data_IF_683258913231
#
_entry.id   IF_683258913231
#
_cell.length_a   1.000
_cell.length_b   1.000
_cell.length_c   1.000
_cell.angle_alpha   90.00
_cell.angle_beta   90.00
_cell.angle_gamma   90.00
#
_symmetry.space_group_name_H-M   'P 1'
#
loop_
_entity.id
_entity.type
_entity.pdbx_description
1 polymer ?
#
# COMPACT_ATOMS: atom_id res chain seq x y z
N UNK A 1 -38.72 -31.25 -16.83
CA UNK A 1 -38.76 -30.18 -15.27
C UNK A 1 -37.78 -30.41 -15.21
N UNK A 2 -36.48 -31.13 -14.97
CA UNK A 2 -35.26 -31.93 -14.59
C UNK A 2 -33.68 -31.20 -15.26
N UNK A 3 -33.68 -30.09 -15.91
CA UNK A 3 -32.85 -29.46 -16.74
C UNK A 3 -32.31 -28.10 -16.49
N UNK A 4 -33.27 -27.20 -15.76
CA UNK A 4 -33.06 -26.74 -15.61
C UNK A 4 -32.43 -25.54 -13.80
N UNK A 5 -32.12 -26.81 -13.47
CA UNK A 5 -31.62 -26.81 -11.66
C UNK A 5 -30.23 -26.59 -11.65
N UNK A 6 -29.61 -27.05 -12.72
CA UNK A 6 -28.03 -27.16 -13.08
C UNK A 6 -27.44 -26.10 -13.20
N UNK A 7 -28.40 -25.07 -13.71
CA UNK A 7 -27.70 -23.52 -14.51
C UNK A 7 -27.55 -22.41 -13.24
N UNK A 8 -28.28 -22.80 -12.06
CA UNK A 8 -28.30 -21.79 -10.83
C UNK A 8 -27.42 -21.85 -10.09
N UNK A 9 -26.24 -22.89 -10.25
CA UNK A 9 -25.25 -23.24 -8.86
C UNK A 9 -23.98 -22.34 -9.93
N UNK A 10 -23.09 -22.22 -10.87
CA UNK A 10 -22.73 -21.97 -11.31
C UNK A 10 -22.06 -20.26 -10.90
N UNK A 11 -22.92 -19.10 -10.56
CA UNK A 11 -22.67 -17.87 -10.25
C UNK A 11 -22.33 -17.10 -9.09
N UNK A 12 -22.43 -18.38 -8.07
CA UNK A 12 -21.97 -18.18 -6.90
C UNK A 12 -20.47 -18.17 -6.28
N UNK A 13 -19.30 -18.63 -7.22
CA UNK A 13 -17.78 -18.48 -6.98
C UNK A 13 -16.89 -17.84 -6.61
N UNK A 14 -17.61 -16.47 -7.10
CA UNK A 14 -16.85 -15.41 -7.72
C UNK A 14 -15.96 -14.24 -6.47
N UNK A 15 -16.92 -14.34 -5.32
CA UNK A 15 -16.80 -13.04 -5.02
C UNK A 15 -16.15 -13.16 -3.56
N UNK A 16 -15.86 -14.17 -3.12
CA UNK A 16 -15.65 -14.42 -2.02
C UNK A 16 -13.96 -14.29 -1.63
N UNK A 17 -13.13 -13.30 -1.66
CA UNK A 17 -11.75 -13.35 -0.86
C UNK A 17 -10.78 -12.59 -1.61
N UNK A 18 -10.43 -12.23 -2.78
CA UNK A 18 -9.69 -11.81 -3.21
C UNK A 18 -9.24 -10.50 -2.43
N UNK A 19 -10.00 -9.56 -2.14
CA UNK A 19 -9.64 -7.92 -1.47
C UNK A 19 -9.37 -7.72 -0.16
N UNK A 20 -9.46 -9.03 0.71
CA UNK A 20 -9.11 -9.18 2.25
C UNK A 20 -7.69 -10.00 2.26
N UNK A 21 -7.37 -10.36 0.98
CA UNK A 21 -5.99 -10.88 1.42
C UNK A 21 -5.03 -10.27 0.97
N UNK A 22 -5.17 -9.22 -0.30
CA UNK A 22 -4.35 -7.91 -0.80
C UNK A 22 -4.37 -7.12 0.27
N UNK A 23 -5.57 -6.30 1.02
CA UNK A 23 -5.60 -5.50 2.23
C UNK A 23 -4.35 -5.58 3.30
N UNK A 24 -4.50 -7.26 3.37
CA UNK A 24 -3.87 -7.72 4.67
C UNK A 24 -2.20 -7.51 4.18
N UNK A 25 -1.96 -8.41 2.75
CA UNK A 25 -0.41 -8.29 1.97
C UNK A 25 -0.17 -6.67 2.30
N UNK A 26 -0.48 -5.82 1.68
CA UNK A 26 -0.25 -4.51 1.72
C UNK A 26 -0.14 -4.51 3.07
N UNK A 27 -0.72 -4.34 3.98
CA UNK A 27 -0.09 -3.56 5.45
C UNK A 27 0.90 -4.94 6.44
N UNK A 28 1.41 -5.97 5.84
CA UNK A 28 2.40 -6.23 5.89
C UNK A 28 3.66 -6.26 5.90
N UNK A 29 3.71 -5.46 4.22
CA UNK A 29 5.07 -4.54 3.78
C UNK A 29 4.87 -3.46 4.15
N UNK A 30 4.05 -2.63 4.91
CA UNK A 30 3.70 -1.72 5.11
C UNK A 30 4.64 -1.66 6.19
N UNK A 31 4.34 -2.03 7.73
CA UNK A 31 5.01 -3.07 9.00
C UNK A 31 5.97 -2.50 8.83
N UNK A 32 6.71 -3.44 7.36
CA UNK A 32 7.92 -4.03 7.21
C UNK A 32 8.79 -2.84 6.95
N UNK A 33 7.86 -1.46 6.17
CA UNK A 33 8.93 -0.41 6.63
C UNK A 33 8.70 0.63 7.44
N UNK A 34 8.00 0.41 8.05
CA UNK A 34 7.72 1.34 9.23
C UNK A 34 8.50 0.58 10.96
N UNK A 35 8.45 -0.96 10.76
CA UNK A 35 9.27 -1.30 12.12
C UNK A 35 10.75 -1.92 11.87
N UNK A 36 11.43 -1.24 12.44
CA UNK A 36 13.36 -2.02 11.75
C UNK A 36 13.42 -3.02 12.25
N UNK A 37 12.47 -4.24 12.71
CA UNK A 37 13.01 -5.81 12.72
C UNK A 37 12.10 -6.59 11.65
N UNK A 38 11.53 -5.97 10.94
CA UNK A 38 10.61 -6.88 9.86
C UNK A 38 11.14 -7.52 8.47
N UNK A 39 11.85 -6.70 7.91
CA UNK A 39 12.42 -7.17 6.73
C UNK A 39 13.03 -5.92 6.28
N UNK A 40 14.46 -6.16 5.00
CA UNK A 40 15.18 -4.97 4.50
C UNK A 40 14.04 -4.00 3.70
N UNK A 41 13.82 -3.19 3.69
CA UNK A 41 12.91 -1.90 3.20
C UNK A 41 13.23 -2.59 1.85
N UNK A 42 14.14 -2.44 1.01
CA UNK A 42 14.00 -2.99 -0.51
C UNK A 42 12.94 -3.95 -0.98
N UNK A 43 12.74 -4.97 -0.23
CA UNK A 43 11.91 -6.33 -0.68
C UNK A 43 10.34 -6.01 -0.87
N UNK A 44 10.12 -5.39 0.58
CA UNK A 44 8.73 -4.81 0.83
C UNK A 44 8.44 -3.54 -0.13
N UNK A 45 9.24 -2.57 -0.31
CA UNK A 45 9.04 -1.78 -1.31
C UNK A 45 8.85 -2.36 -3.08
N UNK A 46 9.17 -2.99 -3.40
CA UNK A 46 9.11 -3.75 -4.43
C UNK A 46 7.68 -4.32 -4.23
N UNK A 47 7.28 -5.32 -3.19
CA UNK A 47 5.91 -5.77 -2.85
C UNK A 47 4.64 -4.70 -3.38
N UNK A 48 5.19 -3.56 -2.55
CA UNK A 48 4.37 -2.43 -2.68
C UNK A 48 3.74 -1.99 -4.00
N UNK A 49 5.33 -2.02 -4.63
CA UNK A 49 4.84 -1.52 -6.26
C UNK A 49 4.13 -2.44 -7.34
N UNK A 50 3.98 -3.55 -6.72
CA UNK A 50 3.42 -4.72 -7.65
C UNK A 50 1.78 -4.57 -6.75
N UNK A 51 1.69 -4.43 -6.04
CA UNK A 51 -0.10 -3.63 -5.72
C UNK A 51 -0.53 -2.41 -6.52
N UNK A 52 0.26 -1.78 -6.41
CA UNK A 52 0.39 0.01 -7.30
C UNK A 52 -0.31 0.59 -6.51
N UNK A 53 -1.48 1.14 -7.26
CA UNK A 53 -2.56 1.95 -6.82
C UNK A 53 -3.26 1.84 -5.64
N UNK A 54 -3.32 0.06 -5.48
CA UNK A 54 -4.18 -0.34 -4.50
C UNK A 54 -3.54 0.19 -2.80
N UNK A 55 -2.48 0.09 -3.09
CA UNK A 55 -1.65 0.17 -1.74
C UNK A 55 -1.32 1.90 -0.95
N UNK A 56 -1.94 3.22 -2.07
CA UNK A 56 -1.84 4.25 -1.84
C UNK A 56 -2.46 4.70 -0.58
N UNK A 57 -3.62 3.86 -0.27
CA UNK A 57 -4.73 4.35 0.70
C UNK A 57 -4.25 4.04 2.15
N UNK A 58 -3.40 2.76 1.70
CA UNK A 58 -2.87 2.26 3.54
C UNK A 58 -1.42 2.76 3.72
N UNK A 59 -0.84 3.95 2.14
CA UNK A 59 0.74 4.30 2.77
C UNK A 59 0.16 5.17 3.12
N UNK A 60 -0.61 6.44 2.52
CA UNK A 60 -1.18 7.55 3.32
C UNK A 60 -1.46 7.37 4.79
N UNK A 61 -2.50 6.73 5.31
CA UNK A 61 -2.55 5.97 6.51
C UNK A 61 -1.42 6.55 7.10
N UNK A 62 -0.23 4.95 7.14
CA UNK A 62 0.51 4.69 7.78
C UNK A 62 1.21 6.10 7.67
N UNK A 63 1.99 7.02 6.95
CA UNK A 63 2.65 7.97 6.75
C UNK A 63 2.13 8.94 7.56
N UNK A 64 1.22 9.12 8.43
CA UNK A 64 0.47 9.92 9.76
C UNK A 64 0.81 9.72 11.03
N UNK A 65 1.66 8.46 11.15
CA UNK A 65 1.79 7.29 12.68
C UNK A 65 3.07 6.78 12.60
N UNK A 66 3.81 6.76 11.72
CA UNK A 66 5.31 6.31 11.05
C UNK A 66 6.27 7.03 11.61
N UNK A 67 7.51 6.42 12.02
CA UNK A 67 8.58 7.50 12.63
C UNK A 67 9.48 8.11 11.75
N UNK A 68 9.66 9.42 11.72
CA UNK A 68 10.79 10.14 10.51
C UNK A 68 11.55 9.21 9.24
N UNK A 69 11.89 8.04 9.63
CA UNK A 69 12.90 6.75 8.89
C UNK A 69 11.60 6.09 8.30
N UNK A 70 10.89 5.52 8.88
CA UNK A 70 9.72 4.80 8.50
C UNK A 70 8.76 6.14 7.31
N UNK A 71 9.01 6.75 7.76
CA UNK A 71 7.97 7.91 6.80
C UNK A 71 8.56 8.32 5.10
N UNK A 72 9.84 8.06 4.89
CA UNK A 72 11.12 8.22 4.54
C UNK A 72 11.22 6.98 3.50
N UNK A 73 10.72 6.02 4.36
CA UNK A 73 10.42 4.33 3.39
C UNK A 73 9.42 4.37 2.96
N UNK A 74 8.44 4.72 3.15
CA UNK A 74 7.24 5.08 2.64
C UNK A 74 7.46 5.79 1.36
N UNK A 75 7.80 6.83 1.53
CA UNK A 75 7.71 8.27 0.25
C UNK A 75 8.55 7.40 -0.89
N UNK A 76 9.70 6.17 -0.14
CA UNK A 76 10.32 6.00 -1.40
C UNK A 76 9.12 4.72 -2.14
N UNK A 77 8.83 4.12 -1.34
CA UNK A 77 7.58 3.00 -1.78
C UNK A 77 6.03 3.93 -3.00
N UNK A 78 5.86 5.01 -2.26
CA UNK A 78 4.88 5.81 -3.27
C UNK A 78 5.93 6.39 -4.71
N UNK A 79 6.87 6.58 -4.62
CA UNK A 79 7.81 7.01 -5.57
C UNK A 79 8.08 5.34 -7.09
N UNK A 80 8.43 4.50 -5.89
CA UNK A 80 8.20 2.93 -6.31
C UNK A 80 7.27 2.40 -7.21
N UNK A 81 5.85 3.14 -6.72
CA UNK A 81 4.89 2.82 -6.86
C UNK A 81 4.16 3.35 -8.31
N UNK A 82 4.53 4.72 -8.70
CA UNK A 82 4.82 5.56 -9.80
C UNK A 82 3.67 5.98 -10.01
N UNK A 83 2.72 6.26 -9.26
CA UNK A 83 1.02 6.25 -9.63
C UNK A 83 1.06 7.95 -9.25
N UNK A 84 -0.14 9.04 -10.36
CA UNK A 84 -0.20 9.99 -10.39
C UNK A 84 -0.82 10.37 -9.04
N UNK A 85 -1.79 9.33 -8.62
CA UNK A 85 -2.56 9.41 -7.44
C UNK A 85 -1.77 9.66 -6.14
N UNK A 86 -0.37 9.13 -6.16
CA UNK A 86 0.22 9.36 -5.20
C UNK A 86 1.02 10.82 -4.94
N UNK A 87 0.81 11.54 -6.04
CA UNK A 87 1.53 13.40 -5.84
C UNK A 87 0.70 14.27 -5.37
N UNK A 88 -0.40 14.35 -4.69
CA UNK A 88 -0.71 15.08 -3.71
C UNK A 88 -0.44 14.59 -1.96
N UNK A 89 -0.47 13.48 -2.10
CA UNK A 89 0.17 12.61 -0.53
C UNK A 89 1.96 13.54 -0.49
N UNK A 90 2.64 13.47 -1.42
CA UNK A 90 4.30 13.48 -1.55
C UNK A 90 3.98 14.42 -1.12
N UNK A 91 3.46 15.76 -1.73
CA UNK A 91 3.41 17.09 -1.71
C UNK A 91 2.83 17.72 -0.54
N UNK A 92 2.12 16.86 0.36
CA UNK A 92 1.39 16.83 1.49
C UNK A 92 2.90 17.10 2.51
N UNK A 93 3.33 15.73 2.23
CA UNK A 93 4.33 15.69 3.40
C UNK A 93 6.04 16.38 3.39
N UNK A 94 6.08 16.96 1.83
CA UNK A 94 6.97 18.26 0.99
C UNK A 94 7.04 19.03 2.06
N UNK A 95 5.66 19.67 2.11
CA UNK A 95 5.54 21.38 2.63
C UNK A 95 5.14 21.44 4.29
N UNK A 96 4.61 19.99 4.73
CA UNK A 96 3.85 20.07 5.93
C UNK A 96 4.98 19.11 7.10
N UNK A 97 5.34 17.98 6.36
CA UNK A 97 5.99 17.56 7.68
C UNK A 97 7.13 17.90 8.54
N UNK A 98 7.06 17.89 9.76
CA UNK A 98 7.73 18.25 11.06
C UNK A 98 9.64 18.18 10.61
N UNK A 99 9.71 16.91 9.60
CA UNK A 99 11.32 16.28 9.74
C UNK A 99 11.55 16.73 8.35
N UNK A 100 12.56 17.58 8.67
CA UNK A 100 13.51 18.02 7.48
C UNK A 100 13.73 16.73 6.64
N UNK A 101 14.41 15.93 7.45
CA UNK A 101 14.83 14.74 6.63
C UNK A 101 13.43 13.93 5.75
N UNK A 102 12.37 14.05 6.42
CA UNK A 102 11.11 13.90 5.60
C UNK A 102 10.50 14.77 4.24
N UNK A 103 10.65 15.81 4.23
CA UNK A 103 10.65 16.45 3.32
C UNK A 103 11.69 16.49 2.33
N UNK A 104 12.32 16.09 2.60
CA UNK A 104 13.66 15.83 1.71
C UNK A 104 13.80 14.76 1.18
N UNK A 105 12.82 13.70 1.64
CA UNK A 105 12.59 12.27 1.13
C UNK A 105 11.55 12.58 -0.31
N UNK A 106 10.97 14.03 -0.44
CA UNK A 106 9.86 13.95 -1.09
C UNK A 106 10.49 14.48 -2.16
N UNK A 107 11.75 14.90 -2.42
CA UNK A 107 12.05 15.96 -3.55
C UNK A 107 12.40 14.65 -4.81
#
# INVERSE_FOLDING_TARGET
MRRLVVYSWLLVLSLAGCEDRSYRDIGLQINALTKPEAMPPAEAIAQLARFGRRALPQIETALHTASPRGKSNLIRALDAIGDPEATPIVQHFAVYDASPEVRAACE
#
